data_IF_275274729501
#
_entry.id   IF_275274729501
#
_cell.length_a   1.000
_cell.length_b   1.000
_cell.length_c   1.000
_cell.angle_alpha   90.00
_cell.angle_beta   90.00
_cell.angle_gamma   90.00
#
_symmetry.space_group_name_H-M   'P 1'
#
loop_
_entity.id
_entity.type
_entity.pdbx_description
1 polymer ?
#
# COMPACT_ATOMS: atom_id res chain seq x y z
N UNK A 1 7.26 34.18 -21.20
CA UNK A 1 5.65 33.80 -21.47
C UNK A 1 5.20 33.07 -20.58
N UNK A 2 4.47 33.34 -19.40
CA UNK A 2 3.97 32.68 -18.20
C UNK A 2 3.22 31.23 -18.74
N UNK A 3 3.73 29.89 -18.69
CA UNK A 3 2.39 29.21 -18.77
C UNK A 3 1.67 28.78 -17.56
N UNK A 4 0.01 29.48 -18.08
CA UNK A 4 -1.32 29.78 -17.09
C UNK A 4 -1.26 27.90 -16.91
N UNK A 5 -0.65 27.36 -15.13
CA UNK A 5 -0.99 26.26 -14.85
C UNK A 5 -2.66 25.99 -15.01
N UNK A 6 -2.72 25.05 -15.60
CA UNK A 6 -4.06 24.50 -15.88
C UNK A 6 -4.36 23.85 -14.55
N UNK A 7 -4.79 24.44 -13.97
CA UNK A 7 -5.49 23.92 -12.75
C UNK A 7 -6.60 22.58 -13.09
N UNK A 8 -6.06 21.77 -13.01
CA UNK A 8 -6.25 20.22 -13.32
C UNK A 8 -7.40 19.87 -12.07
N UNK A 9 -8.47 19.64 -12.56
CA UNK A 9 -9.45 19.64 -11.44
C UNK A 9 -9.15 19.14 -10.28
N UNK A 10 -10.38 19.05 -9.06
CA UNK A 10 -9.42 18.92 -7.90
C UNK A 10 -9.60 17.40 -7.96
N UNK A 11 -8.77 16.19 -7.22
CA UNK A 11 -8.71 15.14 -7.59
C UNK A 11 -9.95 14.97 -6.05
N UNK A 12 -10.78 14.71 -6.61
CA UNK A 12 -12.22 14.71 -5.15
C UNK A 12 -12.04 12.96 -4.67
N UNK A 13 -11.82 13.06 -3.43
CA UNK A 13 -11.68 12.01 -2.74
C UNK A 13 -13.27 11.50 -2.38
N UNK A 14 -13.30 10.13 -2.96
CA UNK A 14 -14.96 9.53 -2.79
C UNK A 14 -14.78 9.05 -1.24
N UNK A 15 -15.54 9.46 -0.11
CA UNK A 15 -15.21 8.96 0.62
C UNK A 15 -16.27 7.03 1.10
N UNK A 16 -17.08 6.75 0.43
CA UNK A 16 -17.21 5.43 -0.01
C UNK A 16 -16.49 4.71 -0.65
N UNK A 17 -15.61 4.88 -1.59
CA UNK A 17 -14.59 4.39 -2.21
C UNK A 17 -13.70 4.04 -1.46
N UNK A 18 -13.04 5.23 -0.33
CA UNK A 18 -11.96 5.06 0.46
C UNK A 18 -12.73 3.97 1.88
N UNK A 19 -13.84 4.30 2.19
CA UNK A 19 -14.05 3.18 3.26
C UNK A 19 -13.98 1.92 2.83
N UNK A 20 -14.84 1.64 1.41
CA UNK A 20 -14.73 0.24 0.48
C UNK A 20 -13.69 -0.78 0.71
N UNK A 21 -12.77 0.12 0.39
CA UNK A 21 -10.81 -0.50 0.51
C UNK A 21 -10.51 -0.37 1.90
N UNK A 22 -10.79 -0.04 2.81
CA UNK A 22 -10.47 0.04 4.12
C UNK A 22 -11.35 -1.34 4.37
N UNK A 23 -12.85 -1.77 4.44
CA UNK A 23 -13.63 -2.63 4.46
C UNK A 23 -12.70 -3.80 3.97
N UNK A 24 -11.69 -3.65 2.44
CA UNK A 24 -11.44 -5.29 1.90
C UNK A 24 -10.56 -5.33 2.78
N UNK A 25 -9.22 -4.75 3.08
CA UNK A 25 -8.50 -5.45 4.04
C UNK A 25 -9.23 -5.81 5.39
N UNK A 26 -10.06 -5.44 5.83
CA UNK A 26 -10.71 -5.55 7.30
C UNK A 26 -11.01 -7.00 7.35
N UNK A 27 -11.72 -7.03 6.32
CA UNK A 27 -12.76 -8.49 5.94
C UNK A 27 -11.73 -9.47 5.53
N UNK A 28 -10.71 -9.55 5.40
CA UNK A 28 -9.80 -10.68 6.00
C UNK A 28 -9.07 -11.03 7.09
N UNK A 29 -9.71 -10.03 7.59
CA UNK A 29 -9.10 -10.73 9.07
C UNK A 29 -7.93 -9.70 9.83
N UNK A 30 -7.33 -10.23 10.78
CA UNK A 30 -5.85 -9.55 11.11
C UNK A 30 -4.81 -9.85 10.26
N UNK A 31 -4.19 -8.87 10.10
CA UNK A 31 -2.81 -8.94 9.16
C UNK A 31 -1.47 -9.22 9.74
N UNK A 32 -1.51 -9.87 10.94
CA UNK A 32 -0.19 -10.28 11.12
C UNK A 32 0.82 -10.85 10.55
N UNK A 33 2.45 -10.33 10.89
CA UNK A 33 3.31 -11.06 9.99
C UNK A 33 2.99 -12.61 10.38
N UNK A 34 3.01 -13.32 8.65
CA UNK A 34 3.20 -14.69 8.52
C UNK A 34 1.76 -15.32 8.45
N UNK A 35 0.05 -14.42 8.50
CA UNK A 35 -0.77 -14.77 8.36
C UNK A 35 -1.25 -15.10 7.02
N UNK A 36 -1.88 -15.81 6.70
CA UNK A 36 -2.70 -16.06 5.63
C UNK A 36 -3.58 -14.60 5.11
N UNK A 37 -4.21 -14.10 6.14
CA UNK A 37 -4.42 -12.44 5.81
C UNK A 37 -3.80 -11.35 5.54
N UNK A 38 -2.30 -11.42 6.41
CA UNK A 38 -1.00 -10.76 5.51
C UNK A 38 -1.14 -11.07 4.11
N UNK A 39 -0.93 -12.47 3.96
CA UNK A 39 -0.38 -12.66 2.30
C UNK A 39 -1.52 -12.50 1.20
N UNK A 40 -2.99 -12.35 2.21
CA UNK A 40 -4.21 -12.28 0.61
C UNK A 40 -4.17 -10.67 0.44
N UNK A 41 -3.91 -9.81 1.72
CA UNK A 41 -3.95 -8.41 1.98
C UNK A 41 -2.75 -7.67 0.75
N UNK A 42 -1.50 -8.36 0.85
CA UNK A 42 -0.44 -8.15 -0.04
C UNK A 42 -0.93 -8.12 -1.06
N UNK A 43 -1.33 -9.52 -2.14
CA UNK A 43 -1.84 -9.58 -3.05
C UNK A 43 -3.34 -8.48 -3.49
N UNK A 44 -4.04 -8.70 -2.51
CA UNK A 44 -5.10 -7.20 -2.88
C UNK A 44 -4.10 -5.75 -3.37
N UNK A 45 -3.28 -5.46 -2.58
CA UNK A 45 -3.09 -3.80 -2.78
C UNK A 45 -1.86 -4.14 -3.87
N UNK A 46 -0.85 -5.15 -3.88
CA UNK A 46 -0.65 -5.20 -5.78
C UNK A 46 -1.86 -5.34 -6.53
N UNK A 47 -2.60 -5.78 -6.48
CA UNK A 47 -4.25 -5.80 -7.80
C UNK A 47 -4.53 -4.68 -7.73
N UNK A 48 -4.91 -3.91 -7.01
CA UNK A 48 -5.90 -2.58 -6.99
C UNK A 48 -4.39 -1.73 -7.22
N UNK A 49 -3.30 -1.21 -6.73
CA UNK A 49 -1.94 -0.44 -7.69
C UNK A 49 -1.87 -0.88 -9.17
N UNK A 50 -2.07 -1.92 -9.61
CA UNK A 50 -2.44 -2.50 -10.94
C UNK A 50 -3.00 -1.97 -11.64
N UNK A 51 -4.55 -2.47 -11.16
CA UNK A 51 -5.55 -1.33 -11.62
C UNK A 51 -5.80 -0.32 -11.66
N UNK A 52 -5.14 0.55 -10.41
CA UNK A 52 -5.13 2.27 -10.59
C UNK A 52 -3.90 2.54 -11.30
N UNK A 53 -3.37 1.90 -12.50
CA UNK A 53 -2.29 2.35 -13.17
C UNK A 53 -0.85 2.25 -13.09
N UNK A 54 -0.42 2.13 -11.96
CA UNK A 54 0.85 1.72 -11.34
C UNK A 54 1.78 1.39 -12.58
N UNK A 55 2.60 1.85 -12.69
CA UNK A 55 3.15 1.45 -14.67
C UNK A 55 4.12 0.19 -13.91
N UNK A 56 4.71 0.38 -12.86
CA UNK A 56 5.28 -0.94 -12.12
C UNK A 56 5.02 -1.26 -10.73
N UNK A 57 4.72 -2.04 -9.93
CA UNK A 57 4.30 -2.73 -9.12
C UNK A 57 5.41 -3.58 -8.25
N UNK A 58 6.07 -3.42 -7.46
CA UNK A 58 6.89 -4.40 -7.07
C UNK A 58 7.19 -5.27 -5.57
N UNK A 59 7.11 -6.34 -5.30
CA UNK A 59 7.28 -6.63 -3.45
C UNK A 59 8.50 -6.62 -3.40
N UNK A 60 9.44 -6.18 -2.59
CA UNK A 60 10.76 -6.31 -1.89
C UNK A 60 10.55 -7.26 -0.46
N UNK A 61 11.36 -8.12 -0.12
CA UNK A 61 11.00 -9.16 0.86
C UNK A 61 12.36 -8.56 1.87
N UNK A 62 11.96 -8.66 3.03
CA UNK A 62 13.10 -8.26 4.00
C UNK A 62 12.69 -8.89 5.31
N UNK A 63 14.02 -10.14 5.25
CA UNK A 63 13.98 -10.35 6.92
C UNK A 63 14.12 -9.89 7.66
N UNK A 64 13.19 -9.90 8.96
CA UNK A 64 12.83 -8.94 10.05
C UNK A 64 12.95 -9.91 11.25
N UNK A 65 14.05 -9.49 12.36
CA UNK A 65 13.71 -9.25 13.79
C UNK A 65 12.75 -8.88 14.75
N UNK A 66 11.05 -9.81 15.21
CA UNK A 66 11.10 -8.53 16.22
C UNK A 66 11.50 -9.00 17.38
N UNK A 67 10.79 -7.77 18.25
CA UNK A 67 11.89 -7.57 19.71
C UNK A 67 12.11 -8.94 20.70
N UNK A 68 11.05 -10.07 20.72
CA UNK A 68 10.68 -11.33 20.74
C UNK A 68 11.77 -12.26 20.41
N UNK A 69 12.48 -11.85 19.50
CA UNK A 69 13.62 -12.61 18.42
C UNK A 69 13.09 -13.44 17.82
N UNK A 70 11.77 -13.20 17.11
CA UNK A 70 10.79 -14.08 16.18
C UNK A 70 11.05 -13.77 15.12
N UNK A 71 11.94 -14.42 13.80
CA UNK A 71 12.06 -14.13 12.38
C UNK A 71 10.98 -14.01 11.78
N UNK A 72 10.50 -13.10 11.48
CA UNK A 72 9.39 -12.85 10.15
C UNK A 72 10.20 -12.72 8.58
N UNK A 73 9.41 -12.57 7.52
CA UNK A 73 9.75 -11.79 6.52
C UNK A 73 8.36 -10.80 6.36
N UNK A 74 8.87 -9.71 6.18
CA UNK A 74 8.29 -7.99 5.74
C UNK A 74 8.22 -7.93 4.25
N UNK A 75 7.08 -7.93 4.23
CA UNK A 75 6.50 -7.81 2.30
C UNK A 75 6.55 -6.11 2.01
N UNK A 76 7.58 -5.20 1.73
CA UNK A 76 7.16 -4.24 1.27
C UNK A 76 7.11 -3.73 0.15
N UNK A 77 5.39 -3.26 -0.21
CA UNK A 77 4.77 -3.22 -1.49
C UNK A 77 5.16 -1.57 -2.26
N UNK A 78 5.73 -1.66 -3.30
CA UNK A 78 6.01 -0.67 -4.49
C UNK A 78 4.84 -0.38 -5.33
N UNK A 79 3.98 0.84 -5.94
CA UNK A 79 3.39 1.74 -6.93
C UNK A 79 4.35 2.44 -7.25
N UNK A 80 4.81 2.33 -8.29
CA UNK A 80 5.17 3.61 -9.10
C UNK A 80 4.38 3.90 -10.33
N UNK A 81 3.94 5.29 -10.23
CA UNK A 81 3.94 6.43 -11.03
C UNK A 81 4.39 6.97 -11.79
N UNK A 82 4.74 7.12 -13.65
CA UNK A 82 5.74 8.29 -14.29
C UNK A 82 6.88 7.87 -13.54
N UNK A 83 7.62 6.30 -13.79
CA UNK A 83 8.55 5.93 -13.13
C UNK A 83 9.88 7.35 -13.69
N UNK A 84 10.10 7.72 -14.71
CA UNK A 84 11.22 8.46 -15.47
C UNK A 84 11.25 10.42 -15.23
N UNK A 85 10.34 10.56 -14.59
CA UNK A 85 10.38 11.71 -13.56
C UNK A 85 11.68 11.78 -12.25
N UNK A 86 12.19 12.99 -12.62
CA UNK A 86 13.27 13.20 -11.82
C UNK A 86 12.67 13.72 -10.28
N UNK A 87 11.72 14.13 -10.31
CA UNK A 87 10.94 14.63 -9.04
C UNK A 87 10.19 13.96 -8.54
N UNK A 88 10.01 13.53 -7.12
CA UNK A 88 9.10 12.55 -6.75
C UNK A 88 8.50 12.83 -5.41
N UNK A 89 6.99 12.52 -5.61
CA UNK A 89 6.47 12.34 -4.18
C UNK A 89 6.62 10.79 -3.55
N UNK A 90 6.54 10.65 -2.82
CA UNK A 90 6.64 9.77 -1.96
C UNK A 90 5.74 9.70 -0.72
N UNK A 91 4.39 8.74 -1.46
CA UNK A 91 3.01 8.92 -0.35
C UNK A 91 3.29 6.90 0.28
N UNK A 92 3.23 6.82 1.95
CA UNK A 92 3.26 5.92 2.92
C UNK A 92 2.27 5.79 3.40
N UNK A 93 2.04 3.93 3.86
CA UNK A 93 1.14 3.74 4.92
C UNK A 93 1.74 2.40 5.16
N UNK A 94 1.70 1.73 6.39
CA UNK A 94 1.43 0.60 7.27
C UNK A 94 0.29 -0.54 6.93
N UNK A 95 0.19 -1.43 6.74
CA UNK A 95 -0.75 -2.34 6.06
C UNK A 95 -1.04 -4.14 7.26
N UNK A 96 0.09 -3.59 7.82
CA UNK A 96 0.51 -5.25 8.89
C UNK A 96 -0.26 -4.47 10.09
N UNK A 97 -1.09 -5.64 11.02
CA UNK A 97 -1.73 -5.75 12.04
C UNK A 97 -1.10 -6.57 13.19
N UNK A 98 -1.13 -5.16 14.35
CA UNK A 98 -0.62 -5.80 15.43
C UNK A 98 -0.94 -7.08 16.07
N UNK A 99 -0.33 -8.15 16.48
CA UNK A 99 -0.57 -9.24 17.00
C UNK A 99 -1.55 -9.57 17.55
N UNK A 100 -1.64 -8.52 18.94
CA UNK A 100 -1.96 -8.37 20.32
C UNK A 100 -3.02 -7.43 20.32
N UNK A 101 -4.44 -7.66 21.13
CA UNK A 101 -5.11 -6.44 21.00
C UNK A 101 -4.10 -5.98 22.73
N UNK A 102 -4.79 -4.21 23.25
CA UNK A 102 -4.22 -3.36 24.01
C UNK A 102 -4.54 -4.26 25.46
#
# INVERSE_FOLDING_TARGET
ADAESAVEAPVQADADSLFALVTAQTSLGPRTPGSDAHRLCRELIQSRLRRYGADTVTVQQAPVTTFDGTRHTAYNIMGRFNPSAPQRILLLAHYDTRPWAD
#
